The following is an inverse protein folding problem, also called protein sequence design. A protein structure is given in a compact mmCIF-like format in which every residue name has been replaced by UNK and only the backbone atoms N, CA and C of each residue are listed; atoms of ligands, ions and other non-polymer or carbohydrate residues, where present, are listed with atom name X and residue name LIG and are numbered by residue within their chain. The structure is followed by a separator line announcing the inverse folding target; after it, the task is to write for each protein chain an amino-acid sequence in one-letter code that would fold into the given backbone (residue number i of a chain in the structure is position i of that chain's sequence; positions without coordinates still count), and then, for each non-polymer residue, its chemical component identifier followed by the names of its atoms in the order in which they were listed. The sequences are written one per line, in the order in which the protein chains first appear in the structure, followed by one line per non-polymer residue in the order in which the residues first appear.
data_IF_458859424233
#
_entry.id   IF_458859424233
#
_cell.length_a   1.000
_cell.length_b   1.000
_cell.length_c   1.000
_cell.angle_alpha   90.00
_cell.angle_beta   90.00
_cell.angle_gamma   90.00
#
_symmetry.space_group_name_H-M   'P 1'
#
loop_
_entity.id
_entity.type
_entity.pdbx_description
1 polymer ?
#
# COMPACT_ATOMS: atom_id res chain seq x y z
N UNK A 1 -2.30 8.91 5.07
CA UNK A 1 -2.30 9.41 3.62
C UNK A 1 -3.79 9.64 2.98
N UNK A 2 -3.93 10.89 2.94
CA UNK A 2 -5.52 10.74 1.99
C UNK A 2 -5.08 11.31 0.58
N UNK A 3 -5.91 11.58 0.04
CA UNK A 3 -6.02 12.19 -1.38
C UNK A 3 -7.16 12.27 -2.31
N UNK A 4 -7.40 13.27 -2.86
CA UNK A 4 -8.60 13.45 -3.60
C UNK A 4 -7.88 13.85 -5.22
N UNK A 5 -8.24 13.50 -5.86
CA UNK A 5 -7.73 14.22 -7.35
C UNK A 5 -9.30 14.59 -8.02
N UNK A 6 -8.90 15.66 -8.95
CA UNK A 6 -10.28 16.56 -9.67
C UNK A 6 -9.98 16.59 -11.20
N UNK A 7 -10.75 16.60 -11.84
CA UNK A 7 -10.51 17.11 -13.29
C UNK A 7 -10.50 18.57 -13.33
N UNK A 8 -9.85 19.24 -14.24
CA UNK A 8 -9.91 21.06 -14.38
C UNK A 8 -10.74 21.22 -15.81
N UNK A 9 -10.86 22.40 -15.97
CA UNK A 9 -11.72 22.65 -17.22
C UNK A 9 -11.72 21.78 -18.93
N UNK A 10 -10.63 21.97 -18.77
CA UNK A 10 -10.36 21.29 -20.25
C UNK A 10 -10.06 19.60 -20.32
N UNK A 11 -10.34 18.86 -19.00
CA UNK A 11 -10.01 17.59 -19.24
C UNK A 11 -11.20 16.71 -18.74
N UNK A 12 -11.38 15.71 -19.32
CA UNK A 12 -12.79 15.11 -18.98
C UNK A 12 -12.71 14.21 -18.58
N UNK A 13 -11.44 13.37 -17.99
CA UNK A 13 -10.92 12.49 -17.25
C UNK A 13 -9.61 12.40 -16.54
N UNK A 14 -9.38 12.16 -15.47
CA UNK A 14 -7.75 12.05 -14.75
C UNK A 14 -6.78 10.84 -15.20
N UNK A 15 -5.72 11.32 -16.11
CA UNK A 15 -5.00 10.30 -16.70
C UNK A 15 -4.13 9.47 -15.97
N UNK A 16 -4.13 7.92 -16.12
CA UNK A 16 -3.63 6.99 -15.46
C UNK A 16 -2.47 6.95 -14.61
N UNK A 17 -1.30 8.08 -14.99
CA UNK A 17 -0.07 8.35 -14.68
C UNK A 17 -0.48 9.31 -13.72
N UNK A 18 -1.77 10.15 -12.90
CA UNK A 18 -1.72 11.04 -12.64
C UNK A 18 -2.98 10.43 -11.35
N UNK A 19 -3.15 9.40 -11.28
CA UNK A 19 -4.72 8.37 -10.45
C UNK A 19 -3.52 8.26 -9.28
N UNK A 20 -4.25 7.83 -8.42
CA UNK A 20 -3.67 7.06 -7.19
C UNK A 20 -3.70 5.36 -6.79
N UNK A 21 -2.58 4.91 -6.02
CA UNK A 21 -2.80 3.42 -6.28
C UNK A 21 -1.95 2.80 -4.92
N UNK A 22 -2.59 1.81 -4.80
CA UNK A 22 -2.39 1.37 -3.09
C UNK A 22 -2.06 -0.19 -3.44
N UNK A 23 -1.19 -0.83 -2.39
CA UNK A 23 -0.89 -2.24 -2.31
C UNK A 23 0.34 -2.13 -2.46
N UNK A 24 1.29 -2.81 -1.99
CA UNK A 24 3.21 -2.84 -2.09
C UNK A 24 3.52 -2.50 -0.85
N UNK A 25 4.80 -2.45 -0.99
CA UNK A 25 5.72 -2.12 0.26
C UNK A 25 5.55 -0.91 0.86
N UNK A 26 5.13 0.16 0.00
CA UNK A 26 5.05 2.00 0.55
C UNK A 26 4.09 2.42 0.91
N UNK A 27 2.60 0.97 0.72
CA UNK A 27 1.07 1.65 1.08
C UNK A 27 0.55 0.94 1.98
N UNK A 28 0.23 -0.43 1.90
CA UNK A 28 -0.07 -1.77 2.13
C UNK A 28 0.09 -2.90 2.21
N UNK A 29 1.34 -3.07 2.85
CA UNK A 29 2.24 -4.47 2.57
C UNK A 29 1.30 -5.63 2.77
N UNK A 30 1.47 -6.72 2.75
CA UNK A 30 1.15 -8.31 2.38
C UNK A 30 -0.02 -8.25 0.94
N UNK A 31 -0.60 -7.06 0.32
CA UNK A 31 -0.79 -6.60 -0.71
C UNK A 31 0.13 -6.81 -1.96
N UNK A 32 -0.43 -7.00 -3.37
CA UNK A 32 0.65 -7.14 -4.43
C UNK A 32 0.47 -5.38 -4.87
N UNK A 33 1.72 -4.81 -5.56
CA UNK A 33 1.92 -3.61 -5.90
C UNK A 33 0.67 -3.02 -6.78
N UNK A 34 0.10 -1.92 -6.52
CA UNK A 34 -1.21 -1.47 -6.73
C UNK A 34 -2.27 -2.59 -6.57
N UNK A 35 -2.66 -3.11 -6.49
CA UNK A 35 -3.62 -4.41 -6.03
C UNK A 35 -4.74 -3.76 -4.96
N UNK A 36 -4.70 -2.59 -4.41
CA UNK A 36 -5.98 -2.09 -3.51
C UNK A 36 -6.54 -1.40 -4.30
N UNK A 37 -7.80 -1.56 -4.44
CA UNK A 37 -8.58 -0.08 -5.18
C UNK A 37 -9.24 -0.95 -6.58
N UNK A 38 -9.45 -0.14 -7.50
CA UNK A 38 -9.80 -0.45 -8.55
C UNK A 38 -9.62 -1.30 -10.01
N UNK A 39 -9.69 -2.21 -10.22
CA UNK A 39 -9.23 -3.50 -11.45
C UNK A 39 -10.18 -3.45 -12.67
N UNK A 40 -9.33 -3.25 -13.68
CA UNK A 40 -9.68 -3.46 -14.76
C UNK A 40 -10.36 -5.31 -14.67
N UNK A 41 -12.16 -5.23 -15.03
CA UNK A 41 -12.36 -6.57 -14.49
C UNK A 41 -11.99 -7.40 -15.88
N UNK A 42 -11.83 -7.17 -17.11
CA UNK A 42 -11.14 -8.37 -17.85
C UNK A 42 -9.77 -8.83 -18.03
N UNK A 43 -8.83 -7.93 -17.59
CA UNK A 43 -7.47 -8.20 -17.35
C UNK A 43 -7.15 -8.17 -15.95
N UNK A 44 -7.79 -7.65 -14.90
CA UNK A 44 -7.23 -7.44 -13.75
C UNK A 44 -6.37 -6.20 -13.38
N UNK A 45 -6.10 -5.77 -14.46
CA UNK A 45 -5.13 -4.81 -14.04
C UNK A 45 -5.34 -3.68 -13.33
N UNK A 46 -4.47 -3.21 -12.60
CA UNK A 46 -4.91 -1.92 -11.58
C UNK A 46 -5.14 -0.72 -12.70
N UNK A 47 -6.26 -0.16 -12.26
CA UNK A 47 -6.32 1.24 -12.81
C UNK A 47 -6.51 2.60 -12.13
N UNK A 48 -5.99 2.50 -11.08
CA UNK A 48 -6.35 3.07 -9.77
C UNK A 48 -7.41 4.23 -9.77
N UNK A 49 -7.83 5.29 -8.75
CA UNK A 49 -9.00 5.87 -8.76
C UNK A 49 -8.53 7.40 -8.28
N UNK A 50 -9.40 8.08 -8.15
CA UNK A 50 -9.45 9.58 -7.73
C UNK A 50 -9.47 9.97 -6.46
N UNK A 51 -9.77 8.98 -5.57
CA UNK A 51 -9.66 8.88 -3.85
C UNK A 51 -8.70 7.90 -3.35
N UNK A 52 -8.31 8.11 -2.37
CA UNK A 52 -7.03 7.68 -1.44
C UNK A 52 -7.35 7.90 -0.29
N UNK A 53 -7.13 6.88 0.41
CA UNK A 53 -6.86 6.23 1.88
C UNK A 53 -6.10 5.71 2.25
N UNK A 54 -5.32 5.82 3.18
CA UNK A 54 -4.07 5.05 3.78
C UNK A 54 -3.87 5.16 5.30
N UNK A 55 -4.24 4.61 6.24
CA UNK A 55 -3.50 4.64 7.42
C UNK A 55 -2.02 3.37 8.05
N UNK A 56 -1.29 3.45 8.25
CA UNK A 56 -0.32 2.92 8.67
C UNK A 56 0.54 3.69 9.97
N UNK A 57 0.12 1.98 10.93
CA UNK A 57 0.93 2.07 12.79
C UNK A 57 2.05 0.80 12.37
N UNK A 58 2.75 1.31 12.65
CA UNK A 58 4.44 0.53 12.83
C UNK A 58 4.80 0.87 14.09
N UNK A 59 5.36 -0.48 14.83
CA UNK A 59 5.80 -0.07 15.98
C UNK A 59 7.47 -1.13 16.31
N UNK A 60 8.26 -0.38 16.64
CA UNK A 60 9.84 -0.19 16.15
C UNK A 60 10.86 -0.72 17.68
N UNK A 61 10.66 -1.97 17.67
CA UNK A 61 11.61 -2.37 18.73
C UNK A 61 13.12 -2.19 18.75
N UNK A 62 14.00 -1.33 19.50
CA UNK A 62 15.34 -1.34 19.34
C UNK A 62 16.30 -2.38 19.43
N UNK A 63 16.57 -3.90 19.27
CA UNK A 63 16.96 -4.92 19.91
C UNK A 63 18.64 -4.82 20.11
N UNK A 64 19.09 -3.94 19.08
CA UNK A 64 20.48 -3.88 19.07
C UNK A 64 20.78 -2.23 18.09
N UNK A 65 21.13 -1.50 18.32
CA UNK A 65 21.92 -0.64 17.52
C UNK A 65 21.91 -0.13 16.49
N UNK A 66 22.06 -1.38 15.82
CA UNK A 66 21.91 -1.49 14.25
C UNK A 66 20.61 -2.71 13.71
N UNK A 67 20.23 -3.39 15.06
CA UNK A 67 18.86 -4.48 14.56
C UNK A 67 18.12 -4.14 15.15
N UNK A 68 16.58 -3.78 14.63
CA UNK A 68 15.16 -3.47 15.43
C UNK A 68 14.38 -4.40 14.57
N UNK A 69 13.22 -4.74 15.27
CA UNK A 69 12.28 -5.56 14.82
C UNK A 69 11.27 -4.49 14.80
N UNK A 70 10.19 -4.62 14.17
CA UNK A 70 8.90 -4.08 13.69
C UNK A 70 7.96 -5.06 13.36
N UNK A 71 6.71 -4.28 14.52
CA UNK A 71 5.24 -4.91 13.77
C UNK A 71 4.35 -3.76 13.43
N UNK A 72 3.64 -4.11 12.53
CA UNK A 72 2.73 -3.34 11.89
C UNK A 72 1.47 -3.57 11.34
N UNK A 73 0.56 -2.54 11.03
CA UNK A 73 -0.93 -2.37 11.27
C UNK A 73 -0.96 -1.85 9.70
N UNK A 74 -1.42 -2.17 8.29
CA UNK A 74 -1.93 -1.26 7.54
C UNK A 74 -3.29 -1.43 7.09
N UNK A 75 -3.94 -0.31 6.42
CA UNK A 75 -5.16 -0.17 6.07
C UNK A 75 -5.24 0.85 5.10
N UNK A 76 -6.35 0.95 4.14
CA UNK A 76 -6.93 1.59 3.25
C UNK A 76 -7.20 0.90 1.82
N UNK A 77 -7.60 2.00 0.86
CA UNK A 77 -8.30 1.77 -0.02
C UNK A 77 -8.27 3.08 -1.34
N UNK A 78 -7.83 2.90 -2.51
CA UNK A 78 -8.53 3.42 -3.40
C UNK A 78 -10.04 3.16 -3.72
N UNK A 79 -10.34 4.46 -4.08
CA UNK A 79 -11.84 4.66 -5.02
C UNK A 79 -11.87 5.33 -6.06
N UNK A 80 -12.11 4.53 -7.53
CA UNK A 80 -12.04 5.03 -9.06
C UNK A 80 -12.80 6.46 -8.94
N UNK A 81 -13.75 6.61 -8.61
CA UNK A 81 -14.58 7.89 -8.18
C UNK A 81 -14.50 8.92 -7.27
N UNK A 82 -14.15 9.92 -6.87
CA UNK A 82 -13.61 10.77 -5.62
C UNK A 82 -15.06 11.24 -4.59
N UNK A 83 -16.25 10.72 -5.18
CA UNK A 83 -17.51 11.06 -4.29
C UNK A 83 -17.66 9.26 -3.58
N UNK A 84 -17.30 8.76 -4.13
CA UNK A 84 -17.35 7.37 -3.66
C UNK A 84 -15.84 7.01 -1.97
N UNK A 85 -15.19 8.38 -2.21
CA UNK A 85 -14.17 8.75 -0.97
C UNK A 85 -14.77 7.78 0.81
N UNK A 86 -14.09 6.61 0.87
CA UNK A 86 -14.56 6.08 2.39
C UNK A 86 -16.17 5.13 2.52
N UNK A 87 -16.34 5.22 1.18
CA UNK A 87 -17.69 3.68 1.10
C UNK A 87 -16.83 2.43 0.92
N UNK A 88 -17.95 1.38 1.32
CA UNK A 88 -17.04 0.12 1.80
C UNK A 88 -16.18 -0.26 2.11
N UNK A 89 -15.68 -1.04 2.16
CA UNK A 89 -14.65 -1.74 3.13
C UNK A 89 -13.11 -1.93 2.76
N UNK A 90 -12.34 -0.86 3.87
CA UNK A 90 -11.04 -0.18 4.19
C UNK A 90 -10.46 -2.43 3.79
N UNK A 91 -9.35 -2.00 2.78
CA UNK A 91 -7.94 -3.17 2.67
C UNK A 91 -6.94 -3.13 3.96
N UNK A 92 -7.23 -4.59 4.70
CA UNK A 92 -6.42 -4.18 5.91
C UNK A 92 -5.00 -5.44 5.98
N UNK A 93 -3.93 -5.34 6.60
CA UNK A 93 -3.13 -6.28 6.81
C UNK A 93 -2.09 -5.93 7.88
N UNK A 94 -1.66 -6.91 8.40
CA UNK A 94 -0.58 -6.74 9.73
C UNK A 94 0.71 -7.32 9.55
N UNK A 95 1.75 -7.67 10.24
CA UNK A 95 2.80 -8.12 9.43
C UNK A 95 4.02 -7.59 10.56
N UNK A 96 4.87 -8.22 10.22
CA UNK A 96 6.42 -8.09 11.27
C UNK A 96 7.77 -7.91 10.03
N UNK A 97 8.64 -7.20 10.57
CA UNK A 97 9.68 -6.78 9.93
C UNK A 97 10.80 -6.54 10.37
N UNK A 98 11.97 -6.23 9.79
CA UNK A 98 13.30 -6.40 10.46
C UNK A 98 13.95 -5.07 10.07
N UNK A 99 14.63 -4.37 10.14
CA UNK A 99 15.52 -3.05 9.95
C UNK A 99 16.80 -3.16 10.85
N UNK A 100 17.63 -2.86 9.37
CA UNK A 100 19.23 -3.61 9.31
C UNK A 100 19.93 -2.19 8.89
N UNK A 101 20.55 -1.39 9.88
CA UNK A 101 21.98 -0.24 9.72
C UNK A 101 22.76 -0.92 9.14
N UNK A 102 22.68 -0.97 7.84
CA UNK A 102 24.11 -1.17 6.71
C UNK A 102 25.01 0.09 6.64
N UNK A 103 26.10 -0.68 6.52
CA UNK A 103 27.10 0.69 5.78
C UNK A 103 26.54 1.61 4.11
N UNK A 104 25.66 1.19 3.43
CA UNK A 104 25.00 1.49 2.06
C UNK A 104 23.88 1.77 2.71
N UNK A 105 23.49 2.20 3.97
CA UNK A 105 21.97 3.08 4.20
C UNK A 105 21.39 1.74 5.13
N UNK A 106 20.05 1.89 5.30
CA UNK A 106 18.86 1.22 6.52
C UNK A 106 18.32 0.24 5.25
N UNK A 107 18.10 -1.06 5.77
CA UNK A 107 17.92 -2.22 4.90
C UNK A 107 16.30 -2.76 5.62
N UNK A 108 15.03 -2.78 4.71
CA UNK A 108 13.94 -3.06 5.67
C UNK A 108 13.48 -4.17 4.67
N UNK A 109 13.09 -4.89 5.99
CA UNK A 109 12.76 -6.23 4.99
C UNK A 109 10.79 -6.47 6.02
N UNK A 110 9.55 -6.91 5.37
CA UNK A 110 8.80 -7.06 5.86
C UNK A 110 7.87 -8.25 5.34
N UNK A 111 7.12 -8.70 6.22
CA UNK A 111 6.51 -9.87 6.03
C UNK A 111 4.78 -9.28 6.24
N UNK A 112 4.14 -9.23 4.99
CA UNK A 112 2.56 -8.32 5.24
C UNK A 112 1.92 -10.01 5.34
N UNK A 113 1.15 -10.14 6.14
CA UNK A 113 -0.42 -11.09 5.60
C UNK A 113 -1.60 -9.67 5.78
N UNK A 114 -2.45 -10.24 4.35
CA UNK A 114 -3.30 -9.05 4.17
C UNK A 114 -4.36 -10.02 5.10
N UNK A 115 -5.26 -9.07 5.13
CA UNK A 115 -6.93 -9.54 6.09
C UNK A 115 -7.98 -9.83 4.85
N UNK A 116 -7.79 -9.38 4.19
CA UNK A 116 -8.97 -9.68 3.14
C UNK A 116 -8.19 -10.31 1.21
N UNK A 117 -9.09 -10.72 0.91
CA UNK A 117 -8.76 -10.82 -0.78
C UNK A 117 -8.44 -10.33 -1.39
N UNK A 118 -7.43 -10.31 -2.69
CA UNK A 118 -7.38 -8.95 -3.47
C UNK A 118 -8.09 -9.72 -4.52
N UNK A 119 -8.47 -8.39 -5.60
CA UNK A 119 -9.34 -8.84 -6.65
C UNK A 119 -8.23 -9.90 -7.54
N UNK A 120 -9.01 -11.05 -8.17
CA UNK A 120 -9.17 -11.95 -8.62
C UNK A 120 -8.05 -12.86 -8.19
N UNK A 121 -7.96 -12.39 -6.91
CA UNK A 121 -7.55 -13.95 -6.36
C UNK A 121 -8.57 -14.57 -4.71
N UNK A 122 -8.55 -15.84 -4.71
CA UNK A 122 -9.02 -16.56 -3.99
C UNK A 122 -8.92 -17.15 -2.85
N UNK A 123 -7.74 -17.07 -2.08
CA UNK A 123 -6.83 -17.32 -1.22
C UNK A 123 -5.66 -16.13 -0.34
N UNK A 124 -5.97 -15.90 0.57
CA UNK A 124 -4.75 -14.50 1.10
C UNK A 124 -3.66 -15.30 1.60
N UNK A 125 -2.73 -14.51 1.06
CA UNK A 125 -1.51 -15.20 0.71
C UNK A 125 -0.54 -13.96 1.61
N UNK A 126 0.35 -14.27 2.57
CA UNK A 126 1.73 -12.82 2.67
C UNK A 126 2.44 -12.77 1.88
N UNK A 127 2.95 -11.81 1.67
CA UNK A 127 4.13 -11.24 0.87
C UNK A 127 5.79 -10.82 1.60
N UNK A 128 6.27 -10.73 0.76
CA UNK A 128 7.37 -10.25 1.30
C UNK A 128 7.74 -8.97 0.49
N UNK A 129 8.09 -8.09 1.29
CA UNK A 129 8.35 -6.87 1.16
C UNK A 129 10.25 -6.46 1.57
N UNK A 130 10.79 -5.84 0.40
CA UNK A 130 12.20 -5.45 0.31
C UNK A 130 12.14 -4.01 -0.05
N UNK A 131 13.12 -2.95 0.60
CA UNK A 131 13.54 -1.81 0.32
C UNK A 131 14.60 -1.52 1.31
N UNK A 132 15.61 -0.10 0.73
CA UNK A 132 16.92 0.27 0.89
C UNK A 132 16.74 1.16 0.45
N UNK A 133 16.60 2.17 1.47
CA UNK A 133 16.37 3.45 2.06
C UNK A 133 18.08 4.08 1.56
N UNK A 134 18.49 5.74 1.12
CA UNK A 134 19.89 6.30 1.21
C UNK A 134 19.33 7.18 2.43
N UNK A 135 18.05 7.48 2.88
CA UNK A 135 18.32 8.41 3.96
C UNK A 135 19.31 8.23 4.90
N UNK A 136 19.91 9.32 6.21
CA UNK A 136 20.61 9.09 6.53
C UNK A 136 20.10 10.32 7.69
#
# INVERSE_FOLDING_TARGET
RVGIADTLEDTEKIPIYERFFAGGAESIRGYNERKVGPVDLRTNDPIGGEALFIGNIEYIYPLLDFFKLAVFFDTGNVWKDKDDFLSGDLKSSYGFGIRVKTPIGPVKVDYGIPLDTEPGKEKKRGKFHFSVSREF
#
